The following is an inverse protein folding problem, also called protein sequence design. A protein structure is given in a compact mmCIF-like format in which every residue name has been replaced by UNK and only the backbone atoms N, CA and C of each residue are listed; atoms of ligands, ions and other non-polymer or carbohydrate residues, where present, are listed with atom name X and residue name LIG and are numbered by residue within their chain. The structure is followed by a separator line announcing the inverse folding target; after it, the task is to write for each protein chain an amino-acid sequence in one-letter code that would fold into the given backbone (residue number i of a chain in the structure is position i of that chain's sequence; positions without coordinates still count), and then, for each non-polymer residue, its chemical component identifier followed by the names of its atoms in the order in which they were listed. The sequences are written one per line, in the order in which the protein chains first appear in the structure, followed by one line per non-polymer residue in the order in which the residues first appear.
data_IF_923425200836
#
_entry.id   IF_923425200836
#
_cell.length_a   1.000
_cell.length_b   1.000
_cell.length_c   1.000
_cell.angle_alpha   90.00
_cell.angle_beta   90.00
_cell.angle_gamma   90.00
#
_symmetry.space_group_name_H-M   'P 1'
#
loop_
_entity.id
_entity.type
_entity.pdbx_description
1 polymer ?
#
# COMPACT_ATOMS: atom_id res chain seq x y z
N UNK A 1 -43.76 -22.85 14.57
CA UNK A 1 -43.35 -21.25 14.24
C UNK A 1 -42.15 -20.52 14.46
N UNK A 2 -41.53 -21.84 13.85
CA UNK A 2 -39.90 -21.77 14.34
C UNK A 2 -39.10 -21.67 12.91
N UNK A 3 -39.60 -21.52 11.70
CA UNK A 3 -38.89 -21.16 10.50
C UNK A 3 -38.50 -20.31 10.31
N UNK A 4 -39.12 -18.81 10.80
CA UNK A 4 -38.82 -17.88 10.25
C UNK A 4 -37.87 -16.68 10.72
N UNK A 5 -37.19 -17.57 11.91
CA UNK A 5 -36.04 -16.90 12.77
C UNK A 5 -34.62 -16.96 11.78
N UNK A 6 -34.33 -18.39 10.81
CA UNK A 6 -32.73 -18.90 10.02
C UNK A 6 -32.82 -17.88 9.12
N UNK A 7 -33.32 -17.10 8.70
CA UNK A 7 -32.84 -16.04 7.71
C UNK A 7 -33.29 -14.22 7.52
N UNK A 8 -33.35 -14.22 9.00
CA UNK A 8 -33.37 -12.95 8.97
C UNK A 8 -31.83 -12.46 8.94
N UNK A 9 -31.46 -10.88 7.68
CA UNK A 9 -30.26 -10.64 7.37
C UNK A 9 -29.88 -9.91 8.40
N UNK A 10 -28.36 -10.04 9.31
CA UNK A 10 -27.97 -8.88 10.50
C UNK A 10 -28.63 -7.53 10.15
N UNK A 11 -28.89 -6.90 11.51
CA UNK A 11 -28.55 -5.44 11.65
C UNK A 11 -27.50 -5.29 11.08
N UNK A 12 -27.85 -3.77 10.58
CA UNK A 12 -26.43 -2.65 10.50
C UNK A 12 -25.92 -2.68 11.94
N UNK A 13 -24.43 -2.57 11.20
CA UNK A 13 -23.85 -2.03 12.80
C UNK A 13 -23.79 -0.90 13.30
N UNK A 14 -23.97 -0.56 14.75
CA UNK A 14 -24.18 0.92 15.36
C UNK A 14 -22.75 0.78 16.13
N UNK A 15 -21.98 2.07 15.43
CA UNK A 15 -20.83 2.67 15.96
C UNK A 15 -20.97 2.89 17.57
N UNK A 16 -19.91 2.33 18.76
CA UNK A 16 -19.61 3.01 20.01
C UNK A 16 -19.56 4.41 20.34
N UNK A 17 -19.66 5.23 20.68
CA UNK A 17 -19.37 6.74 20.52
C UNK A 17 -17.80 6.44 21.37
N UNK A 18 -16.96 6.95 20.63
CA UNK A 18 -15.26 7.09 20.61
C UNK A 18 -15.22 8.73 21.37
N UNK A 19 -14.06 8.40 22.66
CA UNK A 19 -13.88 9.65 23.61
C UNK A 19 -12.51 10.19 23.01
N UNK A 20 -12.75 11.92 22.15
CA UNK A 20 -12.20 12.26 21.63
C UNK A 20 -11.18 12.49 22.52
N UNK A 21 -10.81 13.12 23.83
CA UNK A 21 -10.21 13.62 25.00
C UNK A 21 -9.27 12.71 24.84
N UNK A 22 -9.54 11.45 24.64
CA UNK A 22 -8.68 10.35 25.10
C UNK A 22 -7.91 9.87 23.89
N UNK A 23 -7.82 10.48 22.80
CA UNK A 23 -7.59 10.33 21.59
C UNK A 23 -7.84 8.95 20.93
N UNK A 24 -9.30 8.07 21.34
CA UNK A 24 -9.64 6.65 20.47
C UNK A 24 -9.73 6.99 19.19
N UNK A 25 -9.41 5.61 18.38
CA UNK A 25 -9.69 5.09 17.42
C UNK A 25 -9.96 3.99 17.44
N UNK A 26 -10.42 3.41 16.06
CA UNK A 26 -10.34 1.52 15.91
C UNK A 26 -9.86 0.81 15.23
N UNK A 27 -9.85 -0.35 15.72
CA UNK A 27 -8.67 -1.74 14.65
C UNK A 27 -10.04 -2.37 14.24
N UNK A 28 -10.01 -3.20 13.19
CA UNK A 28 -10.22 -4.31 12.99
C UNK A 28 -9.00 -5.38 13.13
N UNK A 29 -9.59 -6.61 13.20
CA UNK A 29 -9.30 -7.86 13.22
C UNK A 29 -9.77 -8.84 11.91
N UNK A 30 -9.16 -9.06 10.91
CA UNK A 30 -9.85 -9.73 10.22
C UNK A 30 -9.94 -11.49 10.85
N UNK A 31 -11.07 -11.80 10.38
CA UNK A 31 -11.57 -13.43 10.86
C UNK A 31 -12.06 -14.19 9.34
N UNK A 32 -11.82 -15.45 9.61
CA UNK A 32 -11.56 -16.32 8.86
C UNK A 32 -13.11 -16.49 8.33
N UNK A 33 -12.85 -15.60 6.93
CA UNK A 33 -14.22 -15.44 6.51
C UNK A 33 -15.39 -16.96 6.46
N UNK A 34 -16.69 -16.04 5.88
CA UNK A 34 -17.64 -16.90 6.25
C UNK A 34 -17.54 -17.67 4.08
N UNK A 35 -17.90 -18.74 4.48
CA UNK A 35 -17.59 -19.86 3.47
C UNK A 35 -18.92 -19.29 2.34
N UNK A 36 -18.48 -19.58 0.79
CA UNK A 36 -19.51 -19.24 0.11
C UNK A 36 -20.21 -20.65 -0.14
N UNK A 37 -21.82 -20.51 0.01
CA UNK A 37 -22.57 -21.41 0.06
C UNK A 37 -23.03 -22.18 -1.78
N UNK A 38 -22.54 -20.98 -2.41
CA UNK A 38 -22.41 -21.54 -3.70
C UNK A 38 -20.44 -21.68 -4.19
N UNK A 39 -20.10 -22.94 -4.92
CA UNK A 39 -19.03 -23.12 -5.29
C UNK A 39 -18.93 -22.39 -6.24
N UNK A 40 -17.02 -22.13 -6.24
CA UNK A 40 -16.52 -20.85 -6.79
C UNK A 40 -17.00 -19.36 -6.64
N UNK A 41 -17.68 -19.12 -5.41
CA UNK A 41 -17.94 -18.00 -5.23
C UNK A 41 -16.70 -17.49 -3.71
N UNK A 42 -16.22 -16.69 -3.30
CA UNK A 42 -15.60 -15.86 -2.33
C UNK A 42 -16.50 -15.73 -1.06
N UNK A 43 -15.79 -16.12 0.04
CA UNK A 43 -16.45 -16.00 1.36
C UNK A 43 -16.86 -14.47 1.67
N UNK A 44 -17.62 -14.37 2.59
CA UNK A 44 -17.84 -12.99 3.11
C UNK A 44 -17.22 -12.64 4.06
N UNK A 45 -16.44 -11.26 4.05
CA UNK A 45 -15.45 -10.96 5.04
C UNK A 45 -16.19 -10.76 6.51
N UNK A 46 -15.76 -10.93 7.37
CA UNK A 46 -15.91 -11.43 8.99
C UNK A 46 -14.90 -10.66 9.59
N UNK A 47 -15.11 -9.53 10.17
CA UNK A 47 -14.02 -8.66 10.81
C UNK A 47 -14.72 -8.29 12.69
N UNK A 48 -13.48 -8.24 13.27
CA UNK A 48 -14.38 -8.12 14.83
C UNK A 48 -13.51 -6.47 15.06
N UNK A 49 -14.11 -5.52 15.52
CA UNK A 49 -13.59 -4.12 16.26
C UNK A 49 -13.27 -3.90 16.73
N UNK A 50 -12.17 -3.31 17.65
CA UNK A 50 -11.40 -3.34 18.39
C UNK A 50 -11.05 -1.42 18.69
N UNK A 51 -11.71 -0.78 20.27
CA UNK A 51 -11.18 0.12 20.72
C UNK A 51 -9.92 -0.04 21.06
N UNK A 52 -8.76 1.56 21.05
CA UNK A 52 -7.65 1.87 21.43
C UNK A 52 -7.47 2.66 21.45
N UNK A 53 -6.50 3.57 22.43
CA UNK A 53 -5.80 4.38 21.94
C UNK A 53 -4.18 5.15 21.59
N UNK A 54 -4.76 6.38 20.82
CA UNK A 54 -2.91 6.77 20.26
C UNK A 54 -2.05 7.33 21.84
N UNK A 55 -2.98 7.16 22.99
CA UNK A 55 -1.81 7.27 24.27
C UNK A 55 -1.57 6.15 24.69
N UNK A 56 0.10 6.09 25.22
CA UNK A 56 0.54 4.84 25.78
C UNK A 56 0.37 5.73 27.26
N UNK A 57 -0.57 5.05 27.71
CA UNK A 57 -1.00 5.18 29.29
C UNK A 57 -0.72 3.73 29.98
N UNK A 58 0.37 3.70 30.44
CA UNK A 58 1.45 2.24 31.53
C UNK A 58 0.92 0.46 30.79
N UNK A 59 2.30 1.24 29.77
CA UNK A 59 2.84 -0.20 28.92
C UNK A 59 2.07 -1.31 28.02
N UNK A 60 1.28 -1.19 27.86
CA UNK A 60 0.33 -2.07 26.70
C UNK A 60 0.03 -1.17 25.60
N UNK A 61 0.70 -1.05 24.21
CA UNK A 61 0.53 -0.66 22.88
C UNK A 61 0.05 -1.57 22.55
N UNK A 62 -1.33 -1.54 21.52
CA UNK A 62 -1.87 -2.31 20.73
C UNK A 62 -1.13 -2.19 19.65
N UNK A 63 0.63 -2.92 18.80
CA UNK A 63 0.59 -2.96 17.78
C UNK A 63 -0.55 -3.35 16.67
N UNK A 64 -0.06 -2.67 15.45
CA UNK A 64 -1.20 -2.59 14.65
C UNK A 64 -0.92 -2.70 13.20
N UNK A 65 -1.32 -2.78 11.90
CA UNK A 65 -0.83 -1.99 10.41
C UNK A 65 -2.07 -1.44 10.63
N UNK A 66 -1.87 -0.62 8.99
CA UNK A 66 -2.67 0.10 8.28
C UNK A 66 -2.90 -0.16 7.03
N UNK A 67 -3.77 -0.29 6.50
CA UNK A 67 -4.38 -0.21 5.16
C UNK A 67 -4.78 1.10 4.05
N UNK A 68 -4.26 1.58 3.32
CA UNK A 68 -4.09 2.33 2.59
C UNK A 68 -4.60 2.15 0.87
N UNK A 69 -5.70 2.61 0.37
CA UNK A 69 -6.70 1.77 -0.89
C UNK A 69 -6.86 3.38 -1.14
N UNK A 70 -7.01 3.21 -2.43
CA UNK A 70 -8.24 4.16 -3.48
C UNK A 70 -9.69 3.87 -2.98
N UNK A 71 -10.59 4.39 -2.62
CA UNK A 71 -11.65 4.72 -2.19
C UNK A 71 -12.39 4.77 -4.05
N UNK A 72 -13.59 4.05 -3.96
CA UNK A 72 -13.59 4.42 -6.11
C UNK A 72 -14.09 5.13 -5.87
N UNK A 73 -14.96 5.50 -7.29
CA UNK A 73 -15.70 6.56 -7.46
C UNK A 73 -16.91 6.02 -6.33
N UNK A 74 -16.02 7.97 -5.57
CA UNK A 74 -17.30 8.21 -4.12
C UNK A 74 -18.70 8.48 -4.76
N UNK A 75 -19.21 9.07 -5.95
CA UNK A 75 -20.57 9.03 -6.90
C UNK A 75 -21.34 7.91 -6.57
N UNK A 76 -20.81 6.87 -6.06
CA UNK A 76 -21.44 5.38 -6.02
C UNK A 76 -21.54 5.24 -4.43
N UNK A 77 -22.83 4.88 -3.75
CA UNK A 77 -23.05 4.47 -2.30
C UNK A 77 -22.38 2.90 -2.24
N UNK A 78 -21.73 2.53 -1.18
CA UNK A 78 -21.16 1.01 -0.69
C UNK A 78 -21.92 0.27 -1.02
N UNK A 79 -21.84 -1.00 -2.01
CA UNK A 79 -22.54 -1.99 -2.21
C UNK A 79 -22.21 -3.31 -1.42
N UNK A 80 -20.78 -3.34 -0.82
CA UNK A 80 -20.82 -4.77 -0.14
C UNK A 80 -20.83 -4.62 0.91
N UNK A 81 -20.78 -6.13 1.68
CA UNK A 81 -20.97 -6.08 2.82
C UNK A 81 -19.97 -6.90 3.55
N UNK A 82 -19.54 -6.98 4.88
CA UNK A 82 -18.55 -7.22 5.73
C UNK A 82 -19.35 -7.52 6.85
N UNK A 83 -19.45 -8.04 7.73
CA UNK A 83 -19.63 -9.34 8.92
C UNK A 83 -18.85 -8.42 9.89
N UNK A 84 -19.93 -7.72 10.77
CA UNK A 84 -18.82 -7.55 11.95
C UNK A 84 -19.34 -8.29 13.46
N UNK A 85 -17.86 -8.63 13.83
CA UNK A 85 -18.62 -9.83 15.04
C UNK A 85 -18.72 -9.01 16.26
N UNK A 86 -19.34 -9.06 17.58
CA UNK A 86 -19.11 -8.20 18.34
C UNK A 86 -19.96 -8.78 19.19
N UNK A 87 -19.93 -9.16 20.66
CA UNK A 87 -20.10 -9.74 21.91
C UNK A 87 -20.99 -10.86 21.42
N UNK A 88 -20.59 -12.25 20.60
CA UNK A 88 -21.27 -12.79 20.05
C UNK A 88 -22.27 -12.86 19.06
N UNK A 89 -22.94 -11.84 18.83
CA UNK A 89 -24.02 -10.80 17.87
C UNK A 89 -23.01 -10.77 16.39
N UNK A 90 -23.99 -10.69 15.38
CA UNK A 90 -23.17 -10.67 13.87
C UNK A 90 -24.24 -9.00 13.10
N UNK A 91 -23.54 -8.29 12.84
CA UNK A 91 -23.82 -7.25 12.21
C UNK A 91 -23.57 -7.27 10.71
N UNK A 92 -23.96 -5.89 9.96
CA UNK A 92 -23.03 -5.71 8.82
C UNK A 92 -22.71 -4.62 8.85
N UNK A 93 -21.52 -4.44 7.63
CA UNK A 93 -21.54 -2.64 7.57
C UNK A 93 -21.38 -2.57 6.01
N UNK A 94 -21.89 -1.63 5.33
CA UNK A 94 -21.09 -1.33 3.74
C UNK A 94 -20.01 -1.09 3.51
N UNK A 95 -18.99 -1.56 2.69
CA UNK A 95 -18.36 -1.04 2.38
C UNK A 95 -17.78 -0.89 0.97
N UNK A 96 -16.76 -0.14 -0.21
CA UNK A 96 -16.63 0.04 -1.24
C UNK A 96 -15.83 -1.59 -1.80
N UNK A 97 -16.29 -1.54 -3.00
CA UNK A 97 -15.56 -2.64 -3.70
C UNK A 97 -14.10 -2.68 -3.61
N UNK A 98 -13.42 -1.59 -3.86
CA UNK A 98 -12.25 -1.91 -3.96
C UNK A 98 -11.42 -2.20 -2.43
N UNK A 99 -12.00 -1.94 -0.97
CA UNK A 99 -11.60 -2.50 0.37
C UNK A 99 -12.47 -3.93 0.37
N UNK A 100 -13.40 -4.49 -0.18
CA UNK A 100 -13.83 -5.84 0.05
C UNK A 100 -12.63 -6.44 -0.80
N UNK A 101 -12.17 -6.15 -2.10
CA UNK A 101 -11.19 -7.10 -2.54
C UNK A 101 -9.71 -6.93 -2.36
N UNK A 102 -9.35 -5.44 -1.71
CA UNK A 102 -8.17 -5.52 -0.60
C UNK A 102 -7.97 -6.58 0.49
N UNK A 103 -9.10 -6.69 1.23
CA UNK A 103 -9.24 -7.41 2.60
C UNK A 103 -9.17 -8.84 1.93
N UNK A 104 -9.66 -9.20 1.18
CA UNK A 104 -10.00 -10.48 0.45
C UNK A 104 -8.60 -11.27 0.19
N UNK A 105 -7.63 -10.35 -0.49
CA UNK A 105 -6.55 -10.51 -0.82
C UNK A 105 -5.22 -10.75 0.54
N UNK A 106 -5.66 -9.94 1.35
CA UNK A 106 -5.11 -9.62 2.68
C UNK A 106 -5.18 -10.78 3.47
N UNK A 107 -6.28 -11.61 3.56
CA UNK A 107 -7.03 -12.91 4.02
C UNK A 107 -6.30 -13.54 3.30
N UNK A 108 -6.11 -13.84 2.19
CA UNK A 108 -5.36 -14.93 0.94
C UNK A 108 -3.87 -15.06 0.99
N UNK A 109 -3.24 -14.02 1.50
CA UNK A 109 -1.91 -14.25 1.41
C UNK A 109 -1.40 -14.08 3.15
N UNK A 110 -2.34 -14.40 3.99
CA UNK A 110 -1.71 -14.11 5.43
C UNK A 110 -0.51 -13.18 5.88
N UNK A 111 -0.61 -11.81 5.44
CA UNK A 111 0.39 -10.73 5.41
C UNK A 111 0.22 -10.28 6.84
N UNK A 112 -0.87 -10.36 7.42
CA UNK A 112 -1.19 -9.61 8.61
C UNK A 112 -1.93 -10.39 9.81
N UNK A 113 -0.91 -10.50 10.77
CA UNK A 113 -1.10 -11.15 12.21
C UNK A 113 -1.80 -10.32 12.81
N UNK A 114 -1.66 -8.80 12.86
CA UNK A 114 -2.02 -7.72 13.72
C UNK A 114 -3.33 -7.39 13.34
N UNK A 115 -3.78 -6.34 14.21
CA UNK A 115 -4.93 -5.63 13.86
C UNK A 115 -4.80 -4.30 12.62
N UNK A 116 -6.15 -3.87 11.85
CA UNK A 116 -5.72 -3.15 11.16
C UNK A 116 -6.56 -2.12 10.94
N UNK A 117 -5.84 -1.01 10.43
CA UNK A 117 -6.29 0.48 11.05
C UNK A 117 -7.06 0.45 9.28
N UNK A 118 -8.70 0.43 9.09
CA UNK A 118 -8.58 0.97 8.14
C UNK A 118 -10.07 2.17 7.40
N UNK A 119 -9.65 3.11 7.38
CA UNK A 119 -10.47 4.44 7.71
C UNK A 119 -11.87 4.26 7.34
N UNK A 120 -12.40 3.62 5.99
CA UNK A 120 -14.33 3.30 6.19
C UNK A 120 -14.38 2.31 7.04
N UNK A 121 -14.09 1.35 7.61
CA UNK A 121 -14.54 0.60 8.68
C UNK A 121 -14.14 1.17 10.18
N UNK A 122 -12.75 1.33 10.48
CA UNK A 122 -12.69 2.00 11.97
C UNK A 122 -13.13 3.65 12.11
N UNK A 123 -13.39 4.25 11.37
CA UNK A 123 -14.73 5.36 11.43
C UNK A 123 -15.67 5.92 11.07
N UNK A 124 -16.84 5.82 11.99
CA UNK A 124 -18.21 6.32 11.80
C UNK A 124 -18.59 6.83 10.31
N UNK A 125 -18.66 6.53 9.13
CA UNK A 125 -18.32 7.92 8.29
C UNK A 125 -20.12 8.71 8.18
N UNK A 126 -20.49 8.04 9.00
CA UNK A 126 -21.85 9.09 9.21
C UNK A 126 -22.17 10.02 10.53
N UNK A 127 -20.89 9.98 10.91
CA UNK A 127 -20.97 11.31 12.08
C UNK A 127 -19.88 12.27 12.00
N UNK A 128 -20.25 13.29 11.27
CA UNK A 128 -18.86 14.69 11.05
C UNK A 128 -18.10 14.47 12.00
N UNK A 129 -18.66 14.57 13.28
CA UNK A 129 -17.96 15.24 14.26
C UNK A 129 -16.92 14.30 14.76
N UNK A 130 -17.28 13.05 14.83
CA UNK A 130 -15.95 11.48 14.59
C UNK A 130 -15.00 11.55 13.83
N UNK A 131 -15.65 12.06 12.35
CA UNK A 131 -14.72 12.03 11.48
C UNK A 131 -14.06 13.00 11.28
N UNK A 132 -14.43 13.98 11.50
CA UNK A 132 -13.42 15.32 11.73
C UNK A 132 -12.15 14.98 13.06
N UNK A 133 -12.73 14.40 13.87
CA UNK A 133 -11.52 13.86 14.98
C UNK A 133 -10.75 13.04 14.40
N UNK A 134 -11.38 11.71 14.18
CA UNK A 134 -10.38 10.91 12.89
C UNK A 134 -9.27 11.10 12.25
N UNK A 135 -10.16 11.97 11.40
CA UNK A 135 -9.13 12.67 10.19
C UNK A 135 -7.96 13.61 10.86
N UNK A 136 -8.16 14.60 12.18
CA UNK A 136 -6.97 14.70 12.78
C UNK A 136 -5.85 13.79 13.89
N UNK A 137 -5.98 12.51 13.91
CA UNK A 137 -5.79 11.46 14.46
C UNK A 137 -4.97 10.99 13.37
N UNK A 138 -4.93 10.92 12.19
CA UNK A 138 -4.35 9.81 11.26
C UNK A 138 -3.28 9.95 10.76
N UNK A 139 -2.59 10.93 10.94
CA UNK A 139 -0.88 11.65 11.35
C UNK A 139 -0.46 10.89 12.18
N UNK A 140 -1.25 10.55 13.42
CA UNK A 140 -0.48 9.94 14.79
C UNK A 140 -0.92 8.39 14.06
N UNK A 141 -2.04 7.97 13.85
CA UNK A 141 -1.97 6.51 13.71
C UNK A 141 -1.44 5.68 12.42
N UNK A 142 -0.78 6.55 11.53
CA UNK A 142 -0.47 6.07 10.35
C UNK A 142 1.48 6.06 10.90
N UNK A 143 1.32 7.05 11.55
CA UNK A 143 2.90 6.80 12.14
C UNK A 143 3.33 6.10 12.89
N UNK A 144 2.12 5.65 14.33
CA UNK A 144 2.53 4.74 15.14
C UNK A 144 2.51 3.36 14.69
N UNK A 145 1.95 2.92 13.61
CA UNK A 145 2.01 1.89 13.23
C UNK A 145 2.88 0.70 12.39
N UNK A 146 3.12 -0.65 12.72
CA UNK A 146 4.22 -1.26 12.81
C UNK A 146 4.18 -1.51 11.26
N UNK A 147 3.66 -1.61 10.38
CA UNK A 147 3.57 -1.45 9.17
C UNK A 147 2.24 -1.13 8.21
N UNK A 148 2.39 -0.15 7.32
CA UNK A 148 1.63 0.51 6.61
C UNK A 148 1.52 -0.15 4.99
N UNK A 149 0.36 -1.02 4.82
CA UNK A 149 0.32 -1.64 3.42
C UNK A 149 -0.54 -0.67 2.23
N UNK A 150 -0.14 -0.31 1.11
CA UNK A 150 -0.25 0.34 -0.29
C UNK A 150 -1.12 -0.89 -0.50
N UNK A 151 -2.48 -0.80 -0.78
CA UNK A 151 -3.43 -1.35 -2.08
C UNK A 151 -3.37 -0.63 -3.28
N UNK A 152 -2.89 -0.99 -4.47
CA UNK A 152 -2.85 -0.84 -5.52
C UNK A 152 -3.96 -1.15 -6.73
N UNK A 153 -4.53 -1.98 -5.84
CA UNK A 153 -5.88 -2.20 -6.62
C UNK A 153 -5.21 -3.99 -7.49
N UNK A 154 -6.12 -5.06 -8.34
CA UNK A 154 -6.23 -6.15 -8.80
C UNK A 154 -4.68 -5.85 -10.00
N UNK A 155 -3.80 -7.16 -9.82
CA UNK A 155 -3.01 -7.73 -11.18
C UNK A 155 -3.37 -7.52 -12.32
N UNK A 156 -2.79 -6.53 -13.26
CA UNK A 156 -2.97 -6.36 -14.52
C UNK A 156 -1.62 -7.82 -15.36
N UNK A 157 -1.25 -7.84 -15.91
CA UNK A 157 0.24 -8.33 -17.31
C UNK A 157 0.95 -7.13 -16.82
N UNK A 158 0.92 -5.91 -16.69
CA UNK A 158 1.70 -5.12 -17.01
C UNK A 158 2.26 -4.86 -15.69
N UNK A 159 1.75 -4.43 -14.40
CA UNK A 159 2.12 -4.90 -12.89
C UNK A 159 2.98 -5.60 -12.70
N UNK A 160 2.48 -7.34 -13.50
CA UNK A 160 3.11 -8.14 -12.58
C UNK A 160 4.85 -8.15 -13.38
N UNK A 161 4.73 -8.01 -14.67
CA UNK A 161 5.80 -7.18 -15.45
C UNK A 161 6.61 -6.46 -14.70
N UNK A 162 6.48 -5.17 -13.90
CA UNK A 162 7.32 -4.95 -13.34
C UNK A 162 7.77 -4.98 -11.90
N UNK A 163 6.78 -5.35 -10.93
CA UNK A 163 6.99 -6.07 -9.76
C UNK A 163 8.07 -7.10 -10.03
N UNK A 164 7.78 -8.07 -10.89
CA UNK A 164 8.64 -9.30 -11.41
C UNK A 164 10.21 -8.53 -11.94
N UNK A 165 10.17 -7.87 -12.69
CA UNK A 165 11.58 -6.82 -12.86
C UNK A 165 12.41 -6.18 -12.01
N UNK A 166 11.61 -5.43 -11.10
CA UNK A 166 11.92 -4.92 -10.04
C UNK A 166 12.74 -5.86 -8.72
N UNK A 167 11.67 -6.66 -8.84
CA UNK A 167 12.26 -7.86 -7.17
C UNK A 167 13.67 -8.64 -7.97
N UNK A 168 13.54 -8.99 -8.91
CA UNK A 168 14.60 -9.71 -9.73
C UNK A 168 16.14 -8.74 -9.53
N UNK A 169 15.77 -7.29 -9.95
CA UNK A 169 16.93 -6.59 -9.63
C UNK A 169 17.45 -6.26 -7.90
N UNK A 170 16.51 -5.89 -7.35
CA UNK A 170 16.33 -5.21 -5.76
C UNK A 170 16.74 -6.22 -4.52
N UNK A 171 16.81 -8.02 -5.35
CA UNK A 171 17.21 -9.04 -4.39
C UNK A 171 16.68 -8.66 -2.84
N UNK A 172 15.11 -8.35 -3.32
CA UNK A 172 14.88 -8.17 -1.77
C UNK A 172 14.78 -6.94 -1.11
N UNK A 173 15.98 -6.28 -1.50
CA UNK A 173 15.84 -4.85 -0.75
C UNK A 173 17.75 -4.66 -0.70
N UNK A 174 18.72 -5.96 -1.06
CA UNK A 174 20.04 -5.95 -0.92
C UNK A 174 21.15 -5.98 -2.39
N UNK A 175 19.74 -5.53 -3.46
CA UNK A 175 20.54 -5.04 -4.67
C UNK A 175 21.00 -3.62 -4.52
N UNK A 176 22.19 -3.44 -6.15
CA UNK A 176 22.65 -2.03 -5.66
C UNK A 176 22.18 -0.95 -5.29
N UNK A 177 21.00 -1.01 -6.29
CA UNK A 177 19.82 0.06 -6.48
C UNK A 177 19.27 0.42 -4.67
N UNK A 178 19.26 -0.62 -3.82
CA UNK A 178 18.76 -0.81 -3.15
C UNK A 178 19.64 0.24 -1.48
N UNK A 179 21.20 -0.07 -1.78
CA UNK A 179 21.82 0.68 -0.91
C UNK A 179 22.01 1.59 -1.52
N UNK A 180 22.37 2.16 -2.71
CA UNK A 180 22.91 3.66 -3.31
C UNK A 180 21.30 4.40 -2.88
N UNK A 181 20.19 3.70 -2.48
CA UNK A 181 18.66 4.75 -2.58
C UNK A 181 18.53 5.53 -0.48
N UNK A 182 19.35 3.94 0.05
CA UNK A 182 19.55 3.72 1.40
C UNK A 182 20.56 4.86 2.14
N UNK A 183 21.74 5.18 0.64
CA UNK A 183 22.68 6.65 1.57
C UNK A 183 21.98 8.04 1.55
N UNK A 184 22.70 8.80 2.12
CA UNK A 184 22.13 10.15 2.53
C UNK A 184 22.07 10.83 0.90
N UNK A 185 20.86 11.87 0.54
CA UNK A 185 20.30 11.57 -0.71
C UNK A 185 21.46 12.69 -1.40
N UNK A 186 22.39 13.35 -0.54
CA UNK A 186 23.27 14.45 -1.50
C UNK A 186 24.31 13.23 -2.11
N UNK A 187 24.88 11.96 -1.55
CA UNK A 187 25.37 11.02 -2.44
C UNK A 187 24.87 10.77 -3.81
N UNK A 188 23.10 9.98 -3.73
CA UNK A 188 22.29 9.47 -4.36
C UNK A 188 22.94 10.39 -5.47
N UNK A 189 22.56 11.80 -5.21
CA UNK A 189 22.68 12.90 -6.52
C UNK A 189 24.32 12.67 -7.31
N UNK A 190 24.80 12.64 -5.80
CA UNK A 190 26.13 12.88 -6.58
C UNK A 190 26.37 11.90 -7.62
N UNK A 191 26.07 10.66 -7.17
CA UNK A 191 26.09 9.42 -8.29
C UNK A 191 25.21 9.60 -9.28
N UNK A 192 24.32 10.19 -9.27
CA UNK A 192 23.43 10.47 -10.09
C UNK A 192 23.79 11.12 -11.18
N UNK A 193 24.43 11.86 -10.79
CA UNK A 193 25.16 13.32 -11.85
C UNK A 193 26.31 12.90 -12.77
N UNK A 194 27.03 11.85 -11.58
CA UNK A 194 28.07 11.45 -11.97
C UNK A 194 28.18 10.04 -13.34
N UNK A 195 26.68 9.59 -13.03
CA UNK A 195 26.51 8.51 -14.08
C UNK A 195 25.99 9.00 -15.30
N UNK A 196 25.87 10.77 -15.85
CA UNK A 196 25.78 11.37 -16.68
C UNK A 196 26.86 11.98 -17.28
N UNK A 197 27.65 12.26 -16.78
CA UNK A 197 29.30 12.82 -16.75
C UNK A 197 30.16 11.88 -15.75
N UNK A 198 30.92 11.35 -16.22
CA UNK A 198 31.71 10.61 -16.44
C UNK A 198 33.03 11.81 -15.37
N UNK A 199 33.36 13.35 -15.73
CA UNK A 199 34.09 13.96 -15.09
C UNK A 199 33.90 14.34 -13.55
N UNK A 200 32.67 14.04 -13.48
CA UNK A 200 32.38 14.82 -11.77
C UNK A 200 33.40 14.10 -10.97
N UNK A 201 33.98 14.54 -9.71
CA UNK A 201 34.89 13.91 -9.35
C UNK A 201 34.07 13.66 -7.38
N UNK A 202 34.03 12.38 -7.43
CA UNK A 202 33.29 11.72 -6.67
C UNK A 202 34.28 11.14 -5.45
N UNK A 203 33.40 10.75 -4.34
CA UNK A 203 34.37 9.70 -3.75
C UNK A 203 34.20 8.13 -4.10
N UNK A 204 35.45 6.99 -3.47
CA UNK A 204 36.08 5.87 -4.08
C UNK A 204 33.99 4.90 -4.05
N UNK A 205 33.70 5.07 -3.02
CA UNK A 205 32.37 4.83 -3.14
C UNK A 205 31.46 4.77 -4.11
N UNK A 206 30.86 6.38 -4.33
CA UNK A 206 29.98 6.48 -5.30
C UNK A 206 30.80 6.58 -6.84
N UNK A 207 32.03 6.14 -6.80
CA UNK A 207 32.27 5.46 -8.08
C UNK A 207 32.22 4.26 -8.40
N UNK A 208 32.65 3.28 -7.23
CA UNK A 208 31.35 1.86 -7.03
C UNK A 208 30.26 1.97 -7.38
N UNK A 209 29.24 2.76 -6.76
CA UNK A 209 27.89 2.88 -7.15
C UNK A 209 27.37 3.23 -8.57
N UNK A 210 28.73 4.37 -9.32
CA UNK A 210 27.68 4.56 -10.65
C UNK A 210 28.46 3.81 -11.26
N UNK A 211 29.67 2.87 -10.99
CA UNK A 211 29.95 2.34 -12.32
C UNK A 211 28.90 0.80 -12.36
N UNK A 212 28.56 0.66 -10.95
CA UNK A 212 27.53 -0.54 -11.18
C UNK A 212 26.06 -0.39 -11.46
N UNK A 213 25.58 0.91 -11.54
CA UNK A 213 24.46 1.75 -12.40
C UNK A 213 24.97 1.39 -13.78
N UNK A 214 25.73 1.96 -13.90
CA UNK A 214 26.21 1.86 -15.76
C UNK A 214 26.16 0.65 -16.24
N UNK A 215 27.02 -0.40 -15.58
CA UNK A 215 26.81 -2.02 -16.13
C UNK A 215 25.16 -2.67 -16.26
N UNK A 216 24.08 -2.14 -14.56
CA UNK A 216 23.03 -1.98 -14.55
C UNK A 216 22.19 -1.32 -16.21
N UNK A 217 22.49 -0.08 -16.14
CA UNK A 217 21.41 0.68 -17.07
C UNK A 217 21.78 -0.70 -18.69
N UNK A 218 23.43 -0.75 -18.98
CA UNK A 218 23.59 -1.75 -20.37
C UNK A 218 23.13 -3.49 -20.21
N UNK A 219 23.03 -3.69 -19.47
CA UNK A 219 22.37 -5.25 -19.26
C UNK A 219 21.20 -5.24 -19.38
N UNK A 220 20.35 -3.79 -18.74
CA UNK A 220 18.73 -4.23 -18.32
C UNK A 220 18.23 -3.33 -18.59
N UNK A 221 18.53 -1.99 -19.16
CA UNK A 221 18.12 -0.90 -19.25
C UNK A 221 17.25 -0.68 -20.74
N UNK A 222 17.42 -1.85 -21.65
CA UNK A 222 16.35 -1.78 -22.55
C UNK A 222 15.00 -2.69 -22.14
N UNK A 223 15.26 -3.36 -21.16
CA UNK A 223 14.27 -4.61 -21.29
C UNK A 223 13.50 -3.82 -20.10
N UNK A 224 13.39 -2.27 -19.92
CA UNK A 224 12.88 -1.85 -18.10
C UNK A 224 11.39 -1.82 -19.17
N UNK A 225 10.14 -2.69 -18.25
CA UNK A 225 8.90 -2.61 -18.58
C UNK A 225 8.63 -1.24 -18.40
N UNK A 226 8.22 -0.54 -19.01
CA UNK A 226 7.67 0.77 -19.14
C UNK A 226 6.48 1.35 -19.28
N UNK A 227 5.24 0.02 -19.94
CA UNK A 227 4.32 0.29 -19.72
C UNK A 227 3.79 -0.80 -18.62
N UNK A 228 3.97 -1.29 -17.71
CA UNK A 228 4.43 -1.84 -16.21
C UNK A 228 4.52 -0.62 -15.55
N UNK A 229 5.36 0.41 -15.52
CA UNK A 229 5.63 1.32 -14.92
C UNK A 229 4.85 2.39 -15.18
N UNK A 230 3.93 2.70 -16.07
CA UNK A 230 2.66 3.32 -16.30
C UNK A 230 1.71 2.99 -15.70
N UNK A 231 1.85 1.73 -15.86
CA UNK A 231 0.36 1.35 -14.93
C UNK A 231 0.31 1.27 -14.07
N UNK A 232 1.51 1.07 -13.19
CA UNK A 232 1.26 1.72 -11.65
C UNK A 232 1.19 2.44 -11.30
N UNK A 233 2.06 3.85 -11.75
CA UNK A 233 1.87 5.14 -11.66
C UNK A 233 0.37 6.02 -11.67
N UNK A 234 -0.43 5.58 -12.83
CA UNK A 234 -1.33 5.41 -13.10
C UNK A 234 -2.60 5.09 -12.28
N UNK A 235 -2.58 4.03 -11.39
CA UNK A 235 -3.18 3.67 -10.02
C UNK A 235 -3.89 4.80 -9.21
N UNK A 236 -5.26 4.59 -9.06
CA UNK A 236 -5.85 5.71 -8.40
C UNK A 236 -5.21 6.25 -7.33
N UNK A 237 -4.68 5.39 -6.60
CA UNK A 237 -3.76 5.20 -5.19
C UNK A 237 -3.04 7.10 -5.67
N UNK A 238 -2.35 6.88 -6.60
CA UNK A 238 -1.08 7.72 -6.47
C UNK A 238 -1.70 9.44 -6.91
N UNK A 239 -2.97 9.16 -6.99
CA UNK A 239 -4.02 10.26 -7.68
C UNK A 239 -4.61 11.01 -6.36
N UNK A 240 -4.52 10.56 -5.68
CA UNK A 240 -4.88 11.14 -4.09
C UNK A 240 -3.87 12.22 -3.06
N UNK A 241 -4.65 13.18 -2.47
CA UNK A 241 -4.44 13.77 -1.57
C UNK A 241 -3.62 13.47 -0.58
N UNK A 242 -4.13 12.47 0.02
CA UNK A 242 -3.71 11.47 1.71
C UNK A 242 -2.99 10.79 1.71
N UNK A 243 -2.02 10.61 -0.01
CA UNK A 243 -0.87 9.63 -0.32
C UNK A 243 0.43 9.97 0.75
N UNK A 244 0.27 11.06 0.96
CA UNK A 244 1.86 11.46 1.79
C UNK A 244 1.99 10.96 2.83
N UNK A 245 0.49 11.11 3.92
CA UNK A 245 0.83 10.52 5.00
C UNK A 245 0.33 8.88 5.21
N UNK A 246 -0.29 8.63 4.37
CA UNK A 246 -0.43 6.97 4.24
C UNK A 246 0.70 6.18 3.30
N UNK A 247 1.65 6.88 2.99
CA UNK A 247 2.81 6.14 2.29
C UNK A 247 4.06 6.55 3.02
N UNK A 248 4.68 7.94 3.72
CA UNK A 248 5.46 8.30 4.37
C UNK A 248 5.75 8.47 5.96
N UNK A 249 4.32 7.91 6.51
CA UNK A 249 4.98 8.52 8.28
C UNK A 249 4.79 6.62 8.65
N UNK A 250 4.20 5.69 7.75
CA UNK A 250 4.44 4.16 8.17
C UNK A 250 6.35 4.00 8.44
N UNK A 251 6.44 3.41 9.29
CA UNK A 251 7.97 3.03 9.74
C UNK A 251 8.56 2.04 8.73
N UNK A 252 7.46 0.94 8.57
CA UNK A 252 7.62 0.03 7.18
C UNK A 252 6.42 0.12 6.25
N UNK A 253 6.70 0.30 4.92
CA UNK A 253 5.45 0.28 3.64
C UNK A 253 5.71 -1.11 2.86
N UNK A 254 4.71 -1.27 2.77
CA UNK A 254 4.35 -2.70 1.69
C UNK A 254 3.72 -1.75 0.28
N UNK A 255 4.13 -1.86 -0.67
CA UNK A 255 3.01 -1.86 -2.19
C UNK A 255 2.55 -3.08 -2.57
N UNK A 256 1.47 -3.66 -2.57
CA UNK A 256 0.58 -4.56 -2.74
C UNK A 256 -0.10 -4.42 -4.12
N UNK A 257 -0.10 -4.87 -5.02
CA UNK A 257 -0.77 -4.88 -6.72
C UNK A 257 -1.52 -6.42 -6.91
N UNK A 258 -2.81 -7.11 -7.10
CA UNK A 258 -2.87 -8.22 -7.15
C UNK A 258 -1.94 -9.05 -6.51
N UNK A 259 -1.56 -10.57 -6.54
CA UNK A 259 -0.65 -11.08 -5.13
C UNK A 259 0.98 -11.02 -4.71
N UNK A 260 1.11 -9.91 -6.24
CA UNK A 260 2.84 -9.09 -5.88
C UNK A 260 2.13 -7.85 -4.72
N UNK A 261 3.84 -7.74 -4.35
CA UNK A 261 4.41 -7.02 -3.58
C UNK A 261 5.19 -6.74 -3.30
N UNK A 262 5.95 -5.23 -3.06
CA UNK A 262 7.30 -4.98 -2.30
C UNK A 262 7.37 -3.89 -1.92
N UNK A 263 8.91 -3.80 -1.04
CA UNK A 263 8.92 -2.82 -0.04
C UNK A 263 9.11 -1.45 -0.61
N UNK A 264 8.89 -0.55 0.23
CA UNK A 264 8.86 0.81 -0.39
C UNK A 264 10.20 1.26 -0.99
N UNK A 265 11.42 0.53 -0.18
CA UNK A 265 12.75 0.35 -1.06
C UNK A 265 13.04 -0.06 -2.12
N UNK A 266 12.28 -1.43 -2.41
CA UNK A 266 12.21 -2.10 -3.91
C UNK A 266 11.58 -0.98 -4.60
N UNK A 267 10.41 -0.39 -4.20
CA UNK A 267 9.72 0.58 -5.34
C UNK A 267 10.48 1.74 -5.62
N UNK A 268 10.94 2.75 -4.32
CA UNK A 268 12.25 3.87 -5.06
C UNK A 268 13.08 3.13 -5.82
N UNK A 269 13.45 2.18 -5.78
CA UNK A 269 14.72 1.66 -6.49
C UNK A 269 14.67 1.69 -8.14
N UNK A 270 13.38 1.05 -8.22
CA UNK A 270 12.17 0.79 -9.66
C UNK A 270 12.44 2.20 -10.16
N UNK A 271 11.98 3.45 -9.36
CA UNK A 271 11.56 4.41 -9.58
C UNK A 271 12.79 5.62 -10.11
N UNK A 272 14.16 5.25 -8.98
CA UNK A 272 15.55 5.42 -9.62
C UNK A 272 15.76 5.26 -10.37
N UNK A 273 15.68 4.16 -10.86
CA UNK A 273 16.26 3.28 -12.00
C UNK A 273 15.61 3.35 -13.02
N UNK A 274 14.67 3.73 -13.15
CA UNK A 274 14.17 4.38 -14.73
C UNK A 274 14.27 5.66 -15.35
N UNK A 275 14.36 6.64 -13.58
CA UNK A 275 15.24 8.56 -13.68
C UNK A 275 16.66 8.14 -14.59
N UNK A 276 17.45 7.08 -14.00
CA UNK A 276 18.76 7.13 -14.65
C UNK A 276 18.72 6.53 -15.89
N UNK A 277 18.77 5.60 -16.20
CA UNK A 277 18.24 4.81 -17.50
C UNK A 277 17.66 6.03 -18.26
N UNK A 278 16.35 6.42 -18.48
CA UNK A 278 15.63 7.62 -19.09
C UNK A 278 16.18 8.57 -19.32
N UNK A 279 16.93 9.35 -18.47
CA UNK A 279 18.04 10.35 -18.63
C UNK A 279 19.54 10.25 -19.28
N UNK A 280 20.13 9.04 -18.89
CA UNK A 280 21.49 8.21 -20.12
C UNK A 280 20.85 7.88 -20.81
N UNK A 281 19.95 7.36 -21.45
CA UNK A 281 19.52 7.31 -23.34
C UNK A 281 19.19 8.36 -23.71
N UNK A 282 18.19 9.21 -23.31
CA UNK A 282 17.93 10.89 -23.80
C UNK A 282 19.62 11.42 -24.03
N UNK A 283 20.39 11.57 -22.87
CA UNK A 283 21.67 12.15 -23.43
C UNK A 283 22.22 11.10 -24.28
N UNK A 284 22.42 10.02 -24.64
CA UNK A 284 23.26 9.60 -25.54
C UNK A 284 22.87 9.19 -26.94
N UNK A 285 21.18 9.08 -27.00
CA UNK A 285 20.35 8.55 -27.93
C UNK A 285 19.53 9.89 -28.76
N UNK A 286 19.46 10.96 -28.52
CA UNK A 286 18.92 12.16 -28.75
C UNK A 286 19.28 12.17 -30.29
N UNK A 287 18.62 11.94 -31.42
CA UNK A 287 18.40 11.37 -32.92
C UNK A 287 17.68 10.17 -33.06
N UNK A 288 17.32 9.42 -32.79
CA UNK A 288 17.01 8.10 -33.61
C UNK A 288 15.42 7.57 -32.71
N UNK A 289 14.81 8.14 -33.49
CA UNK A 289 13.09 7.17 -33.82
C UNK A 289 12.81 7.70 -32.14
N UNK A 290 11.25 7.25 -32.16
CA UNK A 290 10.44 7.46 -30.75
C UNK A 290 10.82 6.04 -30.20
N UNK A 291 10.78 5.86 -28.96
CA UNK A 291 10.79 4.72 -28.12
C UNK A 291 9.79 3.76 -28.32
N UNK A 292 8.80 4.16 -28.79
CA UNK A 292 7.76 2.80 -29.12
C UNK A 292 7.81 2.33 -30.54
N UNK A 293 8.73 2.68 -31.46
CA UNK A 293 8.98 2.35 -32.49
C UNK A 293 10.26 1.34 -32.65
N UNK A 294 10.95 1.09 -31.38
CA UNK A 294 11.51 -0.31 -31.26
C UNK A 294 11.42 -0.65 -30.13
#
# INVERSE_FOLDING_TARGET
MELSTRFASPPYYQYPALDASKREFRLIRLLTPKPSLIPGYQGTLRVEIIETTTRVESGETCSYNTLSYAWGNESNRPQRTVLVEDRGKTYKLAIYRPLEVALLHLVATSVLDLPLFVDQICTNQGDTIEKAHQVALMKDIYKNCERGVIWLGAASRNSDTWYNYVRERCHDGNGVLCGIINHRLASCMNVFDAVMDLSIEISDQEREDRDAILDMIRLHGDDFPLAGYEDILDRRWFQRLWTIQEGCLPRQLLLACGMQSLCFDCFKAGMFFYSLYNTHWNKNHSGLKSRQEL
#
